data_IF_838487883260
#
_entry.id   IF_838487883260
#
_cell.length_a   1.000
_cell.length_b   1.000
_cell.length_c   1.000
_cell.angle_alpha   90.00
_cell.angle_beta   90.00
_cell.angle_gamma   90.00
#
_symmetry.space_group_name_H-M   'P 1'
#
loop_
_entity.id
_entity.type
_entity.pdbx_description
1 polymer ?
#
# COMPACT_ATOMS: atom_id res chain seq x y z
N UNK A 1 -20.93 -0.60 3.28
CA UNK A 1 -19.61 -0.39 2.33
C UNK A 1 -18.71 -1.87 2.03
N UNK A 2 -18.91 -2.30 0.95
CA UNK A 2 -17.72 -3.10 0.03
C UNK A 2 -17.07 -1.84 -0.47
N UNK A 3 -15.83 -2.31 -0.30
CA UNK A 3 -14.29 -1.75 -0.97
C UNK A 3 -13.81 -2.89 -1.69
N UNK A 4 -13.21 -2.84 -2.91
CA UNK A 4 -12.66 -3.85 -3.67
C UNK A 4 -10.88 -3.85 -3.03
N UNK A 5 -10.35 -2.76 -2.70
CA UNK A 5 -8.79 -2.72 -2.17
C UNK A 5 -9.15 -1.72 -1.17
N UNK A 6 -8.37 -2.52 -0.18
CA UNK A 6 -8.38 -1.96 1.32
C UNK A 6 -6.98 -2.23 1.59
N UNK A 7 -6.42 -0.36 1.95
CA UNK A 7 -5.08 -0.12 2.42
C UNK A 7 -5.13 -0.51 3.71
N UNK A 8 -3.97 -1.27 4.42
CA UNK A 8 -3.88 -0.92 5.68
C UNK A 8 -2.27 -0.38 5.93
N UNK A 9 -2.32 0.72 6.51
CA UNK A 9 -1.34 1.59 6.24
C UNK A 9 -0.56 1.84 7.87
N UNK A 10 0.87 1.50 7.98
CA UNK A 10 1.42 1.40 9.18
C UNK A 10 1.24 2.55 10.23
N UNK A 11 1.32 4.20 9.27
CA UNK A 11 1.51 5.45 9.85
C UNK A 11 0.55 6.47 9.19
N UNK A 12 0.09 7.58 9.48
CA UNK A 12 -0.54 8.49 9.11
C UNK A 12 -0.49 9.03 7.57
N UNK A 13 1.27 9.78 7.60
CA UNK A 13 2.06 10.24 6.66
C UNK A 13 1.80 9.57 5.65
N UNK A 14 1.99 8.12 5.20
CA UNK A 14 1.67 7.24 4.53
C UNK A 14 0.00 7.44 3.57
N UNK A 15 -0.81 7.41 4.72
CA UNK A 15 -2.11 7.39 4.35
C UNK A 15 -2.72 8.89 3.20
N UNK A 16 -1.68 10.16 4.06
CA UNK A 16 -2.20 11.60 3.20
C UNK A 16 -0.92 11.15 1.82
N UNK A 17 -0.12 10.63 1.62
CA UNK A 17 0.46 10.54 0.65
C UNK A 17 -0.10 9.82 -0.57
N UNK A 18 -0.50 8.73 -0.04
CA UNK A 18 -1.06 7.56 -0.85
C UNK A 18 -3.20 8.23 -1.67
N UNK A 19 -3.66 9.12 -0.48
CA UNK A 19 -4.71 9.89 -1.17
C UNK A 19 -4.29 10.67 -2.27
N UNK A 20 -3.17 10.89 -2.09
CA UNK A 20 -3.20 12.28 -3.27
C UNK A 20 -2.70 11.53 -4.25
N UNK A 21 -2.29 10.04 -4.17
CA UNK A 21 -1.43 9.38 -5.39
C UNK A 21 -2.84 8.36 -5.93
N UNK A 22 -3.24 7.83 -4.95
CA UNK A 22 -4.14 6.75 -5.56
C UNK A 22 -5.38 6.91 -6.39
N UNK A 23 -5.90 8.38 -6.31
CA UNK A 23 -6.74 8.94 -7.56
C UNK A 23 -6.36 8.61 -8.75
N UNK A 24 -5.20 8.64 -8.57
CA UNK A 24 -4.68 9.10 -10.60
C UNK A 24 -4.13 7.23 -11.04
N UNK A 25 -3.99 6.80 -9.87
CA UNK A 25 -3.86 5.13 -10.58
C UNK A 25 -5.03 4.32 -10.50
N UNK A 26 -5.80 4.25 -9.56
CA UNK A 26 -6.87 3.38 -9.49
C UNK A 26 -7.84 4.48 -10.37
N UNK A 27 -8.27 3.34 -11.45
CA UNK A 27 -9.49 3.84 -12.12
C UNK A 27 -11.46 3.80 -11.27
N UNK A 28 -11.13 5.08 -12.05
CA UNK A 28 -12.61 5.70 -11.00
C UNK A 28 -14.07 4.26 -9.99
N UNK A 29 -13.95 3.47 -10.76
CA UNK A 29 -14.77 2.43 -10.97
C UNK A 29 -14.33 1.22 -10.34
N UNK A 30 -13.27 1.55 -9.36
CA UNK A 30 -12.57 0.58 -8.40
C UNK A 30 -12.80 1.49 -6.77
N UNK A 31 -13.26 1.12 -5.89
CA UNK A 31 -13.88 1.46 -4.94
C UNK A 31 -12.41 1.26 -3.70
N UNK A 32 -12.18 1.84 -3.12
CA UNK A 32 -10.92 1.31 -2.24
C UNK A 32 -11.10 2.42 -1.00
N UNK A 33 -10.60 1.74 0.36
CA UNK A 33 -10.25 2.58 1.64
C UNK A 33 -8.81 2.58 2.12
N UNK A 34 -8.39 3.94 2.64
CA UNK A 34 -6.86 3.96 3.48
C UNK A 34 -7.43 4.06 5.00
N UNK A 35 -6.43 3.24 5.89
CA UNK A 35 -6.70 2.99 7.35
C UNK A 35 -5.22 2.97 7.94
N UNK A 36 -5.15 4.22 7.72
CA UNK A 36 -3.82 4.47 8.77
C UNK A 36 -3.49 3.31 10.27
N UNK A 37 -2.54 3.13 10.85
CA UNK A 37 -2.43 3.39 12.61
C UNK A 37 -1.49 3.81 13.03
N UNK A 38 -1.15 3.33 14.06
CA UNK A 38 -0.15 4.38 15.13
C UNK A 38 1.29 3.27 15.24
N UNK A 39 1.89 2.34 13.40
CA UNK A 39 3.03 1.75 14.16
C UNK A 39 2.82 0.25 13.99
N UNK A 40 3.81 -0.42 13.49
CA UNK A 40 3.73 -2.16 13.91
C UNK A 40 2.34 -2.37 14.43
N UNK A 41 2.91 -2.36 15.67
CA UNK A 41 2.29 -3.16 16.32
C UNK A 41 0.30 -2.76 16.81
N UNK A 42 0.09 -1.55 15.87
CA UNK A 42 -1.09 -1.39 16.34
C UNK A 42 -1.92 -1.87 14.77
N UNK A 43 -0.94 -2.09 13.89
CA UNK A 43 -1.46 -2.71 12.43
C UNK A 43 -1.94 -4.10 12.62
N UNK A 44 -0.51 -4.41 12.99
CA UNK A 44 -0.83 -6.08 13.25
C UNK A 44 -1.96 -6.83 14.10
N UNK A 45 -2.08 -6.25 15.30
CA UNK A 45 -3.30 -5.78 16.17
C UNK A 45 -4.68 -5.80 15.13
N UNK A 46 -4.54 -4.93 14.40
CA UNK A 46 -6.02 -4.33 13.40
C UNK A 46 -6.06 -5.38 12.23
N UNK A 47 -5.43 -6.25 11.88
CA UNK A 47 -5.21 -6.79 10.40
C UNK A 47 -6.34 -8.20 10.61
N UNK A 48 -6.51 -9.14 11.62
CA UNK A 48 -7.34 -10.17 11.73
C UNK A 48 -8.95 -9.17 11.97
N UNK A 49 -9.12 -8.63 13.04
CA UNK A 49 -9.94 -7.56 13.30
C UNK A 49 -10.78 -7.13 11.35
N UNK A 50 -10.03 -6.20 10.66
CA UNK A 50 -10.30 -5.92 9.35
C UNK A 50 -10.20 -6.89 8.41
N UNK A 51 -9.71 -7.84 8.52
CA UNK A 51 -10.04 -9.23 7.76
C UNK A 51 -11.58 -9.64 7.90
N UNK A 52 -11.75 -9.70 9.38
CA UNK A 52 -12.85 -10.47 9.28
C UNK A 52 -14.34 -9.40 9.28
N UNK A 53 -13.93 -8.12 9.77
CA UNK A 53 -15.18 -7.02 9.28
C UNK A 53 -15.52 -6.76 7.84
N UNK A 54 -14.96 -6.81 6.49
CA UNK A 54 -14.35 -7.22 5.32
C UNK A 54 -14.73 -8.18 4.77
N UNK A 55 -14.83 -9.57 5.22
CA UNK A 55 -15.14 -10.58 4.78
C UNK A 55 -16.27 -10.90 3.84
N UNK A 56 -17.36 -10.11 3.62
CA UNK A 56 -18.28 -9.95 3.45
C UNK A 56 -18.03 -9.88 1.90
N UNK A 57 -17.20 -9.53 0.69
CA UNK A 57 -17.04 -9.79 -0.17
C UNK A 57 -15.44 -10.29 -0.46
N UNK A 58 -15.89 -11.63 -1.09
CA UNK A 58 -14.53 -12.62 -1.57
C UNK A 58 -13.49 -11.92 -2.07
N UNK A 59 -13.91 -10.86 -3.38
CA UNK A 59 -12.98 -10.25 -4.24
C UNK A 59 -12.04 -9.03 -3.87
N UNK A 60 -12.59 -8.98 -2.09
CA UNK A 60 -11.46 -7.97 -1.42
C UNK A 60 -10.32 -8.04 -1.54
N UNK A 61 -9.55 -7.29 -1.63
CA UNK A 61 -8.08 -7.54 -1.87
C UNK A 61 -7.41 -6.47 -0.75
N UNK A 62 -6.67 -6.80 0.45
CA UNK A 62 -5.96 -6.17 1.39
C UNK A 62 -4.47 -6.32 1.06
N UNK A 63 -4.32 -4.52 0.97
CA UNK A 63 -2.81 -4.13 0.61
C UNK A 63 -2.42 -3.83 2.17
N UNK A 64 -1.31 -4.05 2.36
CA UNK A 64 -0.70 -3.52 3.41
C UNK A 64 0.56 -3.51 3.27
N UNK A 65 0.82 -1.80 3.90
CA UNK A 65 1.93 -1.21 3.59
C UNK A 65 2.27 -0.57 5.12
N UNK A 66 3.79 -0.89 5.15
CA UNK A 66 4.52 -1.04 6.03
C UNK A 66 6.13 -0.41 5.65
N UNK A 67 6.13 1.04 6.20
CA UNK A 67 7.56 1.83 6.20
C UNK A 67 8.32 1.24 7.07
N UNK A 68 9.93 0.76 6.27
CA UNK A 68 10.92 -0.32 7.23
C UNK A 68 12.15 0.29 7.25
N UNK A 69 12.57 1.26 8.50
CA UNK A 69 13.78 1.87 8.38
C UNK A 69 14.95 1.03 8.79
N UNK A 70 15.03 -0.40 9.28
CA UNK A 70 16.16 -1.56 8.90
C UNK A 70 15.63 -2.84 8.74
N UNK A 71 16.71 -3.61 7.76
CA UNK A 71 17.26 -4.79 8.12
C UNK A 71 16.50 -6.01 7.93
N UNK A 72 15.18 -5.97 8.36
CA UNK A 72 14.34 -7.52 8.39
C UNK A 72 12.91 -7.55 7.31
N UNK A 73 12.91 -7.31 6.43
CA UNK A 73 11.37 -7.40 5.32
C UNK A 73 11.19 -8.55 5.38
N UNK A 74 11.51 -9.66 5.28
CA UNK A 74 11.63 -10.89 4.53
C UNK A 74 10.80 -11.32 5.78
N UNK A 75 11.23 -11.02 7.24
CA UNK A 75 11.01 -11.25 8.44
C UNK A 75 9.31 -11.13 9.00
N UNK A 76 9.54 -9.55 8.55
CA UNK A 76 7.78 -8.85 9.18
C UNK A 76 6.90 -9.44 7.80
N UNK A 77 7.47 -10.02 6.41
CA UNK A 77 6.60 -10.07 5.26
C UNK A 77 5.80 -11.60 5.83
N UNK A 78 7.10 -11.99 6.67
CA UNK A 78 6.31 -13.48 6.98
C UNK A 78 4.99 -13.68 7.91
N UNK A 79 5.65 -12.34 9.05
CA UNK A 79 4.91 -12.47 10.24
C UNK A 79 3.68 -11.63 9.55
N UNK A 80 3.16 -10.87 8.77
CA UNK A 80 2.20 -10.31 8.84
C UNK A 80 1.18 -11.08 7.71
N UNK A 81 2.02 -12.27 6.99
CA UNK A 81 1.49 -13.07 5.75
C UNK A 81 0.93 -14.30 7.39
N UNK A 82 1.54 -14.58 8.04
CA UNK A 82 0.92 -15.60 8.77
C UNK A 82 -0.20 -14.72 9.84
N UNK A 83 -0.34 -13.78 10.35
CA UNK A 83 -1.40 -13.19 10.91
C UNK A 83 -2.73 -13.10 9.70
N UNK A 84 -2.57 -12.89 8.62
CA UNK A 84 -3.07 -12.90 7.58
C UNK A 84 -4.11 -14.34 7.44
N UNK A 85 -3.37 -15.18 7.01
CA UNK A 85 -3.63 -16.83 6.99
C UNK A 85 -4.65 -17.33 7.87
N UNK A 86 -3.67 -17.06 9.48
CA UNK A 86 -4.76 -17.45 10.45
C UNK A 86 -5.93 -16.51 10.42
N UNK A 87 -6.00 -15.39 9.41
CA UNK A 87 -7.29 -14.51 9.72
C UNK A 87 -8.23 -15.00 8.68
N UNK A 88 -8.27 -16.08 7.89
CA UNK A 88 -8.98 -16.87 7.20
C UNK A 88 -9.19 -15.90 5.61
N UNK A 89 -8.56 -15.03 4.90
CA UNK A 89 -8.38 -14.63 3.87
C UNK A 89 -7.47 -14.98 3.17
N UNK A 90 -7.81 -15.61 1.54
CA UNK A 90 -6.83 -16.03 0.46
C UNK A 90 -7.11 -14.94 -0.10
N UNK A 91 -6.81 -13.87 -0.40
CA UNK A 91 -7.37 -12.60 -1.54
C UNK A 91 -6.17 -11.46 -0.74
N UNK A 92 -5.11 -11.37 -0.08
CA UNK A 92 -4.13 -10.74 0.37
C UNK A 92 -3.02 -10.73 -0.41
N UNK A 93 -2.79 -8.90 -0.58
CA UNK A 93 -1.45 -8.83 -1.31
C UNK A 93 -0.76 -7.75 -0.14
N UNK A 94 0.36 -8.70 0.68
CA UNK A 94 1.37 -7.83 1.47
C UNK A 94 3.12 -7.27 0.59
N UNK A 95 2.64 -5.70 0.57
CA UNK A 95 3.28 -5.16 0.34
C UNK A 95 4.46 -4.04 1.27
N UNK A 96 5.50 -4.67 1.29
CA UNK A 96 6.15 -3.93 2.59
C UNK A 96 7.18 -2.95 1.88
N UNK A 97 7.58 -1.48 2.03
CA UNK A 97 8.02 -0.75 1.01
C UNK A 97 9.33 -0.81 2.12
N UNK A 98 10.51 -0.58 1.82
CA UNK A 98 11.56 -0.90 1.97
C UNK A 98 12.03 0.39 1.47
N UNK A 99 12.52 1.26 2.60
CA UNK A 99 13.16 2.80 1.96
C UNK A 99 11.78 4.04 2.07
N UNK A 100 12.20 5.01 2.65
CA UNK A 100 11.46 6.29 2.72
C UNK A 100 10.55 6.41 1.53
N UNK A 101 9.25 6.38 1.51
CA UNK A 101 8.02 6.47 0.60
C UNK A 101 8.53 7.04 -0.50
N UNK A 102 8.94 7.93 -0.72
CA UNK A 102 9.91 9.19 -1.74
C UNK A 102 10.62 7.80 -2.73
N UNK A 103 11.66 7.79 -2.08
CA UNK A 103 12.75 6.40 -3.05
C UNK A 103 11.58 5.44 -3.97
N UNK A 104 10.19 4.75 -3.82
CA UNK A 104 9.97 4.19 -4.21
C UNK A 104 8.90 4.52 -4.96
N UNK A 105 8.42 5.53 -4.69
CA UNK A 105 7.34 6.84 -5.55
C UNK A 105 8.39 7.01 -6.49
N UNK A 106 9.55 8.07 -6.41
CA UNK A 106 10.20 8.58 -7.17
C UNK A 106 10.84 7.50 -8.10
N UNK A 107 11.50 6.83 -7.77
CA UNK A 107 12.78 5.39 -8.56
C UNK A 107 11.55 4.97 -9.42
N UNK A 108 10.22 4.80 -9.37
CA UNK A 108 9.57 3.77 -9.76
C UNK A 108 8.70 4.97 -10.70
N UNK A 109 8.53 5.45 -11.05
CA UNK A 109 7.46 6.36 -11.85
C UNK A 109 7.29 6.04 -13.31
N UNK A 110 8.47 5.50 -13.87
CA UNK A 110 8.53 5.16 -15.03
C UNK A 110 7.46 3.29 -14.66
N UNK A 111 7.21 2.59 -14.14
CA UNK A 111 6.72 1.69 -13.91
C UNK A 111 5.46 1.90 -13.44
N UNK A 112 4.85 2.85 -12.56
CA UNK A 112 3.97 3.65 -12.48
C UNK A 112 3.07 4.10 -13.66
N UNK A 113 4.01 4.94 -13.88
CA UNK A 113 3.09 5.18 -16.20
C UNK A 113 3.13 3.86 -16.56
N UNK A 114 4.13 2.75 -16.61
CA UNK A 114 3.73 1.40 -17.49
C UNK A 114 2.38 0.73 -17.14
N UNK A 115 2.24 0.65 -15.41
CA UNK A 115 0.99 -0.30 -14.73
C UNK A 115 -0.20 -0.09 -15.15
N UNK A 116 0.05 1.01 -15.33
CA UNK A 116 -1.31 2.16 -15.64
C UNK A 116 -2.06 2.62 -16.83
N UNK A 117 -0.78 2.70 -17.73
CA UNK A 117 -0.93 3.14 -18.83
C UNK A 117 -1.51 4.75 -18.94
N UNK A 118 -0.61 5.35 -17.92
CA UNK A 118 -0.56 6.59 -18.30
C UNK A 118 0.53 6.82 -18.92
N UNK A 119 0.05 8.66 -19.51
CA UNK A 119 1.24 9.05 -20.79
C UNK A 119 2.73 8.88 -20.30
N UNK A 120 3.40 8.75 -21.36
CA UNK A 120 4.83 8.68 -21.02
C UNK A 120 5.12 9.72 -20.71
N UNK A 121 6.08 10.09 -19.09
CA UNK A 121 6.67 11.33 -19.54
C UNK A 121 5.74 12.29 -18.41
N UNK A 122 4.72 12.17 -18.35
CA UNK A 122 3.60 13.25 -17.53
C UNK A 122 4.29 13.25 -15.71
N UNK A 123 4.87 11.83 -15.27
CA UNK A 123 5.14 11.91 -13.58
C UNK A 123 6.65 11.91 -13.72
N UNK A 124 7.44 11.49 -14.63
CA UNK A 124 9.01 11.30 -14.70
C UNK A 124 9.60 12.27 -14.79
N UNK A 125 9.00 13.25 -16.14
CA UNK A 125 9.66 14.46 -15.96
C UNK A 125 10.19 15.21 -14.83
N UNK A 126 9.09 15.37 -13.61
CA UNK A 126 9.62 16.14 -12.64
C UNK A 126 10.58 15.63 -11.90
N UNK A 127 10.63 14.46 -11.93
CA UNK A 127 12.02 13.72 -11.36
C UNK A 127 13.33 13.95 -11.83
N UNK A 128 13.72 14.39 -12.99
CA UNK A 128 15.00 15.14 -13.01
C UNK A 128 15.48 16.68 -12.98
N UNK A 129 14.53 17.24 -12.37
CA UNK A 129 13.91 18.56 -11.90
C UNK A 129 14.83 19.00 -10.75
N UNK A 130 14.84 17.37 -9.89
CA UNK A 130 15.31 18.21 -8.43
C UNK A 130 17.03 17.16 -8.54
N UNK A 131 18.22 17.11 -8.99
CA UNK A 131 19.18 16.49 -9.44
C UNK A 131 20.47 17.60 -9.93
N UNK A 132 19.85 19.35 -9.45
CA UNK A 132 20.93 20.15 -9.64
C UNK A 132 20.54 20.97 -8.27
N UNK A 133 21.67 20.59 -7.57
CA UNK A 133 22.26 21.78 -6.47
C UNK A 133 22.82 21.16 -5.30
#
# INVERSE_FOLDING_TARGET
>A
MSYDLIFLLEERSMKTVLEIILPKLIPDHISYICISHQGKQDLCKSIPKKIKAFQCNAETQFIIVHDQDSHDCKKLKSELLEICQNAGNQNILIRIICHELESWFLGDLVAVEKAYGLKPESLSQQQNKKKVS
#
